data_IF_635593979278
#
_entry.id   IF_635593979278
#
_cell.length_a   1.000
_cell.length_b   1.000
_cell.length_c   1.000
_cell.angle_alpha   90.00
_cell.angle_beta   90.00
_cell.angle_gamma   90.00
#
_symmetry.space_group_name_H-M   'P 1'
#
loop_
_entity.id
_entity.type
_entity.pdbx_description
1 polymer ?
#
# COMPACT_ATOMS: atom_id res chain seq x y z
N UNK A 1 30.87 -34.31 5.19
CA UNK A 1 29.91 -34.69 4.75
C UNK A 1 28.76 -34.84 4.73
N UNK A 2 28.76 -35.16 6.20
CA UNK A 2 26.92 -35.34 6.57
C UNK A 2 26.22 -33.75 6.87
N UNK A 3 27.04 -32.80 6.90
CA UNK A 3 26.74 -31.45 6.81
C UNK A 3 25.98 -30.86 5.51
N UNK A 4 26.93 -31.32 4.18
CA UNK A 4 26.64 -31.21 2.96
C UNK A 4 25.09 -31.89 2.65
N UNK A 5 24.91 -33.25 2.98
CA UNK A 5 24.05 -33.61 2.79
C UNK A 5 22.42 -33.44 3.47
N UNK A 6 22.30 -32.89 4.71
CA UNK A 6 21.76 -31.66 5.06
C UNK A 6 21.89 -30.60 4.76
N UNK A 7 22.32 -29.66 3.87
CA UNK A 7 22.55 -28.24 4.19
C UNK A 7 21.57 -28.56 2.58
N UNK A 8 21.66 -29.57 1.57
CA UNK A 8 21.23 -29.83 0.42
C UNK A 8 19.52 -30.10 0.43
N UNK A 9 19.39 -30.76 1.33
CA UNK A 9 17.90 -31.23 1.82
C UNK A 9 16.76 -30.46 2.97
N UNK A 10 17.61 -29.30 3.19
CA UNK A 10 16.70 -28.16 3.80
C UNK A 10 16.47 -26.92 2.65
N UNK A 11 15.29 -26.51 2.37
CA UNK A 11 14.42 -25.51 1.95
C UNK A 11 14.79 -24.57 2.69
N UNK A 12 14.76 -23.72 3.29
CA UNK A 12 15.02 -22.73 4.01
C UNK A 12 13.93 -21.51 4.31
N UNK A 13 13.12 -21.82 3.31
CA UNK A 13 11.82 -20.86 2.92
C UNK A 13 11.39 -22.03 2.17
N UNK A 14 9.84 -21.66 2.64
CA UNK A 14 8.47 -22.44 1.83
C UNK A 14 8.31 -22.25 0.79
N UNK A 15 7.77 -23.35 -0.23
CA UNK A 15 7.38 -22.38 -1.89
C UNK A 15 6.16 -22.07 -1.48
N UNK A 16 5.41 -21.98 -0.26
CA UNK A 16 3.77 -22.28 -0.42
C UNK A 16 3.67 -20.74 -0.33
N UNK A 17 2.31 -19.98 -1.16
CA UNK A 17 1.50 -19.02 -0.96
C UNK A 17 0.94 -18.77 0.47
N UNK A 18 0.97 -18.37 1.44
CA UNK A 18 0.18 -18.26 2.48
C UNK A 18 -0.57 -16.64 2.40
N UNK A 19 -1.60 -16.43 2.23
CA UNK A 19 -2.22 -15.03 2.70
C UNK A 19 -3.16 -15.20 3.90
N UNK A 20 -3.28 -13.77 4.07
CA UNK A 20 -4.47 -13.88 5.58
C UNK A 20 -5.47 -14.40 4.79
N UNK A 21 -6.30 -14.72 5.56
CA UNK A 21 -7.96 -14.69 5.65
C UNK A 21 -9.00 -14.35 6.50
N UNK A 22 -9.81 -13.09 5.96
CA UNK A 22 -10.71 -12.41 6.29
C UNK A 22 -11.61 -12.91 6.28
N UNK A 23 -12.71 -13.79 7.00
CA UNK A 23 -14.45 -14.28 7.10
C UNK A 23 -15.17 -13.59 6.06
N UNK A 24 -15.63 -13.91 4.71
CA UNK A 24 -16.93 -13.43 3.89
C UNK A 24 -16.04 -11.63 3.26
N UNK A 25 -14.64 -11.58 3.48
CA UNK A 25 -13.98 -10.58 2.71
C UNK A 25 -14.87 -10.04 1.45
N UNK A 26 -15.23 -11.14 0.80
CA UNK A 26 -15.65 -11.06 -0.82
C UNK A 26 -17.21 -10.47 -0.51
N UNK A 27 -18.12 -10.84 0.27
CA UNK A 27 -19.06 -10.29 0.30
C UNK A 27 -18.84 -8.51 1.26
N UNK A 28 -18.36 -8.71 1.90
CA UNK A 28 -18.30 -7.15 2.84
C UNK A 28 -17.63 -6.33 1.81
N UNK A 29 -16.57 -6.64 0.84
CA UNK A 29 -16.22 -5.47 -0.08
C UNK A 29 -17.25 -5.18 -1.12
N UNK A 30 -18.06 -6.07 -1.66
CA UNK A 30 -19.16 -5.91 -2.34
C UNK A 30 -20.10 -4.69 -1.93
N UNK A 31 -20.54 -5.40 -0.25
CA UNK A 31 -21.68 -4.46 0.09
C UNK A 31 -21.08 -3.18 0.59
N UNK A 32 -19.83 -2.94 1.01
CA UNK A 32 -18.92 -1.86 1.06
C UNK A 32 -19.21 -0.49 -0.25
N UNK A 33 -18.72 -1.26 -1.28
CA UNK A 33 -18.68 -0.49 -2.33
C UNK A 33 -19.79 -0.03 -3.00
N UNK A 34 -21.01 -0.99 -3.09
CA UNK A 34 -22.45 -0.65 -3.66
C UNK A 34 -23.20 0.15 -2.50
N UNK A 35 -23.01 0.08 -1.04
CA UNK A 35 -23.94 0.78 -0.68
C UNK A 35 -23.11 2.60 -0.51
N UNK A 36 -21.87 2.60 -0.75
CA UNK A 36 -21.02 3.71 -1.01
C UNK A 36 -21.11 4.49 -2.49
N UNK A 37 -21.47 3.99 -3.65
CA UNK A 37 -22.23 3.66 -4.99
C UNK A 37 -23.55 4.27 -4.33
N UNK A 38 -24.21 3.95 -4.12
CA UNK A 38 -25.94 4.15 -3.82
C UNK A 38 -25.83 5.37 -3.19
N UNK A 39 -25.01 5.59 -1.95
CA UNK A 39 -24.85 6.89 -1.43
C UNK A 39 -24.36 8.56 -2.03
N UNK A 40 -23.81 7.92 -3.49
CA UNK A 40 -23.18 8.77 -3.89
C UNK A 40 -24.57 8.89 -5.35
N UNK A 41 -24.67 8.31 -6.02
CA UNK A 41 -25.31 8.19 -7.20
C UNK A 41 -26.93 8.16 -7.31
N UNK A 42 -27.49 7.43 -6.06
CA UNK A 42 -28.90 6.70 -5.94
C UNK A 42 -29.17 5.18 -5.70
N UNK A 43 -30.58 5.49 -5.59
CA UNK A 43 -30.73 3.71 -5.58
C UNK A 43 -30.63 2.89 -7.39
N UNK A 44 -31.08 3.74 -8.31
CA UNK A 44 -30.69 3.42 -9.63
C UNK A 44 -29.60 4.34 -10.18
N UNK A 45 -28.58 3.17 -9.82
CA UNK A 45 -26.99 3.52 -10.19
C UNK A 45 -27.18 3.64 -11.95
N UNK A 46 -26.52 4.81 -12.27
CA UNK A 46 -26.21 4.86 -13.73
C UNK A 46 -24.70 3.77 -13.68
N UNK A 47 -25.01 3.65 -15.88
CA UNK A 47 -24.70 2.10 -16.07
C UNK A 47 -23.29 2.11 -16.07
N UNK A 48 -22.64 3.75 -16.38
CA UNK A 48 -21.42 3.35 -16.62
C UNK A 48 -20.60 3.23 -14.99
N UNK A 49 -21.01 3.52 -13.90
CA UNK A 49 -21.03 3.54 -12.70
C UNK A 49 -21.09 1.56 -11.73
N UNK A 50 -22.52 0.85 -12.42
CA UNK A 50 -22.91 -0.18 -12.13
C UNK A 50 -21.67 -1.45 -13.26
N UNK A 51 -20.88 -0.78 -14.54
CA UNK A 51 -20.13 -1.67 -15.17
C UNK A 51 -19.29 -1.98 -14.42
N UNK A 52 -18.43 -0.32 -13.70
CA UNK A 52 -17.16 -0.10 -13.58
C UNK A 52 -17.29 -1.13 -12.19
N UNK A 53 -18.20 -0.73 -11.61
CA UNK A 53 -17.97 -1.63 -10.15
C UNK A 53 -18.15 -3.31 -10.21
N UNK A 54 -18.98 -3.74 -11.11
CA UNK A 54 -18.95 -5.16 -11.57
C UNK A 54 -17.37 -5.88 -11.92
N UNK A 55 -16.99 -5.47 -13.05
CA UNK A 55 -16.11 -5.04 -14.10
C UNK A 55 -14.71 -5.55 -12.59
N UNK A 56 -14.34 -4.52 -11.62
CA UNK A 56 -13.71 -4.56 -11.06
C UNK A 56 -13.78 -5.65 -9.65
N UNK A 57 -14.91 -5.69 -9.15
CA UNK A 57 -15.13 -6.49 -7.87
C UNK A 57 -15.08 -7.85 -8.17
N UNK A 58 -15.80 -8.07 -9.49
CA UNK A 58 -15.22 -9.37 -10.12
C UNK A 58 -13.83 -10.08 -10.50
N UNK A 59 -12.93 -8.80 -10.93
CA UNK A 59 -11.30 -9.32 -11.07
C UNK A 59 -11.09 -9.53 -9.87
N UNK A 60 -11.30 -8.50 -8.80
CA UNK A 60 -10.59 -8.29 -7.39
C UNK A 60 -10.92 -9.58 -6.84
N UNK A 61 -12.28 -10.32 -6.82
CA UNK A 61 -12.80 -11.56 -6.01
C UNK A 61 -12.48 -12.52 -6.83
N UNK A 62 -12.43 -12.67 -7.58
CA UNK A 62 -12.16 -14.28 -8.47
C UNK A 62 -10.57 -14.11 -8.35
N UNK A 63 -9.94 -13.32 -8.21
CA UNK A 63 -8.35 -13.09 -7.70
C UNK A 63 -7.92 -13.31 -6.69
N UNK A 64 -8.99 -13.75 -5.85
CA UNK A 64 -8.69 -13.85 -3.97
C UNK A 64 -8.61 -12.24 -3.62
N UNK A 65 -8.25 -11.12 -4.49
CA UNK A 65 -7.53 -9.61 -3.63
C UNK A 65 -8.44 -9.37 -2.38
N UNK A 66 -9.70 -9.43 -2.48
CA UNK A 66 -10.95 -9.05 -1.45
C UNK A 66 -10.56 -9.15 -0.05
N UNK A 67 -9.81 -9.57 0.42
CA UNK A 67 -9.11 -9.33 1.57
C UNK A 67 -7.71 -8.46 1.97
N UNK A 68 -6.84 -7.98 0.22
CA UNK A 68 -5.97 -6.86 0.78
C UNK A 68 -7.27 -5.47 0.43
N UNK A 69 -8.16 -5.31 -0.41
CA UNK A 69 -9.21 -4.22 0.34
C UNK A 69 -9.76 -3.69 1.65
N UNK A 70 -9.86 -4.89 2.01
CA UNK A 70 -10.79 -4.99 3.23
C UNK A 70 -9.69 -4.59 4.62
N UNK A 71 -8.55 -5.07 4.33
CA UNK A 71 -7.13 -4.41 5.59
C UNK A 71 -6.85 -3.52 4.66
N UNK A 72 -6.86 -3.00 4.17
CA UNK A 72 -6.72 -1.34 3.28
C UNK A 72 -7.96 -0.35 4.12
N UNK A 73 -9.23 -0.81 3.83
CA UNK A 73 -10.41 0.09 4.06
C UNK A 73 -10.09 0.30 5.61
N UNK A 74 -9.70 -0.77 6.48
CA UNK A 74 -9.99 -0.95 8.00
C UNK A 74 -9.16 0.09 8.28
N UNK A 75 -7.93 -0.01 7.71
CA UNK A 75 -6.83 1.07 8.48
C UNK A 75 -6.76 1.86 7.73
N UNK A 76 -7.33 2.67 6.87
CA UNK A 76 -8.03 3.87 6.36
C UNK A 76 -8.97 4.28 7.00
N UNK A 77 -10.02 3.78 7.47
CA UNK A 77 -11.18 3.74 8.69
C UNK A 77 -10.86 4.33 9.73
N UNK A 78 -10.01 3.77 10.39
CA UNK A 78 -9.44 3.82 11.94
C UNK A 78 -8.63 4.96 11.78
N UNK A 79 -7.89 5.58 10.58
CA UNK A 79 -7.04 6.95 10.94
C UNK A 79 -7.78 7.75 10.60
N UNK A 80 -8.96 7.78 9.27
CA UNK A 80 -9.86 8.90 9.64
C UNK A 80 -10.48 9.10 11.10
N UNK A 81 -11.15 8.20 11.49
CA UNK A 81 -11.89 7.84 12.57
C UNK A 81 -11.18 8.39 13.89
N UNK A 82 -9.78 8.40 14.39
CA UNK A 82 -9.07 9.19 15.12
C UNK A 82 -8.58 10.40 14.53
N UNK A 83 -8.84 10.68 13.25
CA UNK A 83 -8.68 12.20 12.83
C UNK A 83 -7.82 12.39 12.12
N UNK A 84 -7.08 11.77 11.35
CA UNK A 84 -5.64 11.59 10.47
C UNK A 84 -5.58 11.05 9.15
N UNK A 85 -6.16 11.86 8.64
CA UNK A 85 -5.68 11.60 6.77
C UNK A 85 -4.83 10.84 6.13
N UNK A 86 -5.46 9.83 5.35
CA UNK A 86 -4.73 8.85 5.10
C UNK A 86 -4.76 9.22 3.20
N UNK A 87 -2.93 9.45 2.32
CA UNK A 87 -3.06 9.57 1.46
C UNK A 87 -2.90 7.95 0.85
N UNK A 88 -3.55 8.05 -0.57
CA UNK A 88 -3.37 6.81 -1.33
C UNK A 88 -2.18 6.85 -2.39
N UNK A 89 -1.09 6.38 -2.55
CA UNK A 89 -0.36 6.01 -3.59
C UNK A 89 -0.29 5.49 -4.49
N UNK A 90 0.50 5.71 -5.89
CA UNK A 90 0.46 4.38 -6.70
C UNK A 90 -0.97 4.56 -8.10
N UNK A 91 -1.11 2.81 -7.72
CA UNK A 91 -1.83 3.08 -8.60
C UNK A 91 -2.95 2.40 -8.21
N UNK A 92 -3.11 2.53 -6.84
CA UNK A 92 -4.62 2.41 -7.01
C UNK A 92 -5.42 3.58 -6.55
N UNK A 93 -5.27 4.64 -7.04
CA UNK A 93 -6.32 5.56 -7.67
C UNK A 93 -6.84 5.19 -9.12
N UNK A 94 -6.07 4.21 -9.92
CA UNK A 94 -7.20 3.51 -10.82
C UNK A 94 -8.03 2.35 -10.52
N UNK A 95 -8.57 2.46 -9.49
CA UNK A 95 -9.41 1.53 -8.67
C UNK A 95 -11.07 2.26 -8.51
N UNK A 96 -11.87 2.27 -8.77
CA UNK A 96 -13.24 2.57 -8.10
C UNK A 96 -13.78 1.92 -6.86
N UNK A 97 -13.37 0.33 -7.52
CA UNK A 97 -13.27 -0.30 -5.65
C UNK A 97 -12.85 0.50 -5.21
N UNK A 98 -11.15 0.74 -4.94
CA UNK A 98 -10.71 1.56 -3.89
C UNK A 98 -11.26 2.89 -3.18
N UNK A 99 -12.10 3.51 -4.73
CA UNK A 99 -12.66 4.77 -3.83
C UNK A 99 -14.19 4.26 -3.42
N UNK A 100 -14.95 3.39 -4.24
CA UNK A 100 -16.10 3.18 -3.29
C UNK A 100 -15.97 2.61 -1.71
N UNK A 101 -14.25 1.47 -1.89
CA UNK A 101 -14.60 1.16 0.05
C UNK A 101 -14.10 2.04 0.84
N UNK A 102 -13.69 3.63 0.40
CA UNK A 102 -13.20 5.27 0.98
C UNK A 102 -11.43 4.49 0.96
N UNK A 103 -11.00 3.68 0.37
CA UNK A 103 -9.43 3.39 0.77
C UNK A 103 -8.56 4.67 -0.17
N UNK A 104 -9.17 5.20 -1.21
CA UNK A 104 -8.86 6.32 -2.13
C UNK A 104 -9.92 7.23 -1.98
N UNK A 105 -9.53 8.41 -2.74
CA UNK A 105 -10.48 10.12 -2.89
C UNK A 105 -10.83 10.04 -4.36
N UNK A 106 -9.28 9.28 -5.08
CA UNK A 106 -9.46 9.17 -6.50
C UNK A 106 -10.48 8.62 -6.73
N UNK A 107 -11.52 9.37 -7.49
CA UNK A 107 -12.90 8.59 -8.99
C UNK A 107 -12.44 8.53 -10.15
N UNK A 108 -11.42 7.22 -10.60
CA UNK A 108 -11.67 6.84 -11.66
C UNK A 108 -11.99 6.79 -12.85
N UNK A 109 -13.57 7.14 -12.97
CA UNK A 109 -14.37 7.39 -13.23
C UNK A 109 -14.29 8.65 -14.50
N UNK A 110 -14.72 9.01 -15.76
CA UNK A 110 -14.48 9.85 -16.56
C UNK A 110 -14.93 11.13 -15.90
N UNK A 111 -14.99 12.23 -15.84
CA UNK A 111 -15.14 13.63 -15.43
C UNK A 111 -16.64 13.46 -16.06
N UNK A 112 -16.99 13.74 -14.97
CA UNK A 112 -19.09 14.14 -14.30
C UNK A 112 -19.09 14.77 -13.26
N UNK A 113 -20.34 15.20 -13.23
CA UNK A 113 -20.70 15.69 -12.82
C UNK A 113 -22.57 15.08 -11.70
N UNK A 114 -22.08 15.00 -10.04
CA UNK A 114 -23.35 14.43 -9.50
C UNK A 114 -23.43 15.65 -7.89
N UNK A 115 -25.05 14.86 -7.58
CA UNK A 115 -25.03 15.67 -6.58
C UNK A 115 -25.21 15.26 -5.37
N UNK A 116 -24.92 15.71 -3.74
CA UNK A 116 -24.88 15.01 -2.86
C UNK A 116 -26.46 14.75 -2.09
N UNK A 117 -27.54 15.61 -2.69
CA UNK A 117 -27.93 15.89 -2.26
C UNK A 117 -29.74 14.93 -2.45
N UNK A 118 -29.45 15.04 -3.90
CA UNK A 118 -30.50 14.50 -4.89
C UNK A 118 -30.39 13.60 -6.05
N UNK A 119 -29.05 13.03 -5.80
CA UNK A 119 -28.14 11.82 -6.58
C UNK A 119 -28.09 11.98 -8.25
N UNK A 120 -28.77 13.25 -8.40
CA UNK A 120 -29.00 13.73 -10.03
C UNK A 120 -26.88 13.25 -10.29
N UNK A 121 -27.27 12.36 -11.29
CA UNK A 121 -25.61 12.59 -12.06
C UNK A 121 -25.71 13.21 -13.66
N UNK A 122 -24.66 13.29 -13.99
CA UNK A 122 -24.48 13.74 -15.77
C UNK A 122 -23.13 13.59 -16.19
N UNK A 123 -23.23 12.29 -16.74
CA UNK A 123 -22.01 11.34 -17.73
C UNK A 123 -22.04 12.01 -18.94
N UNK A 124 -22.80 12.32 -19.84
CA UNK A 124 -23.44 12.61 -21.04
C UNK A 124 -23.22 13.25 -21.81
N UNK A 125 -23.35 14.87 -21.35
CA UNK A 125 -24.01 15.94 -21.95
C UNK A 125 -22.46 16.51 -22.49
N UNK A 126 -22.91 17.38 -23.91
CA UNK A 126 -21.73 17.99 -24.65
C UNK A 126 -20.62 18.54 -23.58
N UNK A 127 -21.08 19.18 -22.30
CA UNK A 127 -20.42 19.68 -21.74
C UNK A 127 -19.50 18.87 -20.90
N UNK A 128 -19.64 18.14 -20.02
CA UNK A 128 -19.06 16.61 -19.67
C UNK A 128 -17.96 16.32 -20.74
N UNK A 129 -18.58 15.99 -21.64
CA UNK A 129 -18.13 14.96 -22.99
C UNK A 129 -16.65 15.70 -23.62
N UNK A 130 -16.74 16.94 -23.34
CA UNK A 130 -15.15 17.79 -23.43
C UNK A 130 -14.29 18.04 -22.90
N UNK A 131 -14.41 17.25 -21.50
CA UNK A 131 -13.63 17.02 -20.47
C UNK A 131 -13.17 15.51 -20.72
N UNK A 132 -13.19 14.95 -21.51
CA UNK A 132 -13.03 13.25 -21.18
C UNK A 132 -11.23 13.40 -21.60
N UNK A 133 -10.79 12.01 -20.95
CA UNK A 133 -8.97 12.48 -20.95
C UNK A 133 -8.49 13.73 -19.96
N UNK A 134 -9.66 14.13 -19.00
CA UNK A 134 -8.94 15.56 -18.44
C UNK A 134 -9.26 15.27 -16.77
N UNK A 135 -9.27 16.12 -16.01
CA UNK A 135 -9.80 16.26 -14.35
C UNK A 135 -11.14 16.81 -14.47
N UNK A 136 -11.95 16.00 -14.15
CA UNK A 136 -13.54 16.43 -14.01
C UNK A 136 -13.49 17.93 -12.78
N UNK A 137 -12.49 18.15 -11.82
CA UNK A 137 -12.45 19.13 -11.61
C UNK A 137 -12.32 20.65 -11.94
N UNK A 138 -11.73 19.83 -13.26
CA UNK A 138 -11.01 21.66 -14.02
C UNK A 138 -12.49 21.81 -14.66
N UNK A 139 -13.88 20.94 -14.75
CA UNK A 139 -15.13 21.81 -15.12
C UNK A 139 -15.62 22.79 -14.50
N UNK A 140 -16.24 23.58 -14.94
CA UNK A 140 -16.71 24.84 -14.76
C UNK A 140 -17.84 24.42 -13.80
N UNK A 141 -18.24 25.69 -12.63
CA UNK A 141 -19.25 25.40 -11.61
C UNK A 141 -20.68 25.15 -11.92
N UNK A 142 -21.58 24.71 -11.47
CA UNK A 142 -22.88 24.24 -11.87
C UNK A 142 -23.79 23.92 -10.96
N UNK A 143 -25.00 24.26 -10.99
CA UNK A 143 -26.21 23.82 -9.56
C UNK A 143 -26.99 22.83 -10.72
N UNK A 144 -27.16 22.09 -9.44
CA UNK A 144 -28.13 20.82 -9.80
C UNK A 144 -29.73 21.32 -10.71
N UNK A 145 -29.71 20.94 -12.20
CA UNK A 145 -31.21 21.35 -12.38
C UNK A 145 -32.59 20.48 -11.51
N UNK A 146 -32.16 19.51 -11.01
CA UNK A 146 -33.15 19.20 -10.03
C UNK A 146 -33.77 20.11 -8.81
N UNK A 147 -32.58 19.75 -8.15
CA UNK A 147 -32.38 20.56 -6.64
C UNK A 147 -31.91 21.79 -6.28
N UNK A 148 -31.19 22.61 -6.99
CA UNK A 148 -30.22 23.75 -7.18
C UNK A 148 -29.34 23.69 -6.50
N UNK A 149 -28.77 22.86 -6.02
CA UNK A 149 -27.48 22.91 -4.90
C UNK A 149 -26.66 22.57 -5.62
N UNK A 150 -25.15 23.07 -5.94
CA UNK A 150 -24.49 23.02 -5.81
C UNK A 150 -23.75 21.52 -6.75
N UNK A 151 -23.26 21.48 -7.86
CA UNK A 151 -23.01 19.82 -8.24
C UNK A 151 -21.35 19.42 -7.35
N UNK A 152 -21.18 18.56 -7.17
CA UNK A 152 -19.94 18.06 -7.24
C UNK A 152 -19.21 17.42 -8.30
N UNK A 153 -18.23 18.30 -8.73
CA UNK A 153 -17.37 17.94 -10.45
C UNK A 153 -16.27 16.72 -9.79
N UNK A 154 -16.33 15.53 -10.36
CA UNK A 154 -15.53 14.55 -10.40
C UNK A 154 -15.00 13.67 -11.05
N UNK A 155 -14.27 12.64 -11.10
CA UNK A 155 -13.44 11.64 -12.22
C UNK A 155 -12.38 12.65 -12.75
N UNK A 156 -11.42 11.80 -13.37
CA UNK A 156 -9.79 11.53 -13.38
C UNK A 156 -9.67 10.74 -14.59
N UNK A 157 -10.75 10.20 -15.38
CA UNK A 157 -11.19 8.81 -16.65
C UNK A 157 -9.56 8.21 -16.66
N UNK A 158 -9.55 7.35 -15.35
CA UNK A 158 -7.96 6.37 -15.13
C UNK A 158 -8.68 5.07 -15.49
N UNK A 159 -8.07 3.98 -16.76
CA UNK A 159 -7.95 2.83 -16.76
C UNK A 159 -8.06 1.88 -15.32
N UNK A 160 -8.81 0.93 -15.13
CA UNK A 160 -8.29 0.09 -13.94
C UNK A 160 -6.97 -1.00 -14.67
N UNK A 161 -6.80 -0.98 -15.39
CA UNK A 161 -5.84 -2.05 -16.24
C UNK A 161 -4.19 -1.17 -15.63
N UNK A 162 -4.54 0.14 -15.34
CA UNK A 162 -3.33 0.37 -14.67
C UNK A 162 -2.69 -0.03 -13.10
N UNK A 163 -3.76 -0.84 -12.40
CA UNK A 163 -3.63 -1.41 -11.32
C UNK A 163 -3.64 -3.17 -11.18
N UNK A 164 -3.99 -3.76 -11.71
CA UNK A 164 -4.51 -4.52 -11.90
C UNK A 164 -4.01 -5.71 -13.21
N UNK A 165 -3.55 -4.77 -14.41
CA UNK A 165 -3.11 -5.58 -15.41
C UNK A 165 -4.12 -5.08 -16.36
N UNK A 166 -3.82 -5.98 -17.48
CA UNK A 166 -5.04 -5.98 -18.64
C UNK A 166 -5.38 -8.04 -18.26
N UNK A 167 -5.31 -8.54 -17.89
CA UNK A 167 -5.72 -9.40 -17.48
C UNK A 167 -6.07 -9.85 -15.80
N UNK A 168 -6.07 -8.36 -15.38
CA UNK A 168 -6.63 -8.58 -14.02
C UNK A 168 -5.96 -9.40 -12.96
N UNK A 169 -5.08 -9.91 -13.10
CA UNK A 169 -4.66 -11.09 -11.98
C UNK A 169 -3.19 -10.33 -11.27
N UNK A 170 -2.37 -8.91 -11.71
CA UNK A 170 -1.27 -8.75 -11.34
C UNK A 170 -1.86 -8.48 -9.52
N UNK A 171 -0.53 -8.91 -8.86
CA UNK A 171 -1.06 -8.36 -7.28
C UNK A 171 -1.06 -7.13 -6.81
N UNK A 172 -2.36 -6.63 -6.41
CA UNK A 172 -2.65 -5.31 -6.00
C UNK A 172 -1.64 -4.74 -5.35
N UNK A 173 -0.95 -3.80 -5.22
CA UNK A 173 0.08 -2.59 -4.59
C UNK A 173 -1.00 -1.60 -3.93
N UNK A 174 -1.12 -2.18 -2.66
CA UNK A 174 -2.00 -0.67 -2.43
C UNK A 174 -0.98 0.02 -1.07
N UNK A 175 -0.49 1.30 -1.45
CA UNK A 175 0.10 1.76 -0.97
C UNK A 175 -0.20 3.09 -0.25
N UNK A 176 0.03 3.01 1.11
CA UNK A 176 -0.93 3.96 2.38
C UNK A 176 0.15 5.23 2.68
N UNK A 177 -0.21 6.61 2.98
CA UNK A 177 0.62 6.95 3.73
C UNK A 177 0.17 7.62 4.92
N UNK A 178 -0.10 7.33 5.82
CA UNK A 178 -0.23 7.83 7.13
C UNK A 178 0.39 9.09 7.37
N UNK A 179 -0.27 9.68 8.47
CA UNK A 179 0.60 10.58 9.36
C UNK A 179 2.04 9.86 10.17
N UNK A 180 2.80 10.74 9.74
CA UNK A 180 4.48 10.15 10.95
C UNK A 180 3.61 9.83 12.42
N UNK A 181 2.90 10.75 12.87
CA UNK A 181 2.42 10.91 14.39
C UNK A 181 1.47 9.61 14.71
N UNK A 182 0.86 8.75 13.51
CA UNK A 182 -0.19 8.05 13.52
C UNK A 182 0.10 7.19 12.68
N UNK A 183 1.34 6.37 12.32
CA UNK A 183 2.29 5.53 11.75
C UNK A 183 1.98 4.24 13.20
N UNK A 184 2.86 4.60 14.06
CA UNK A 184 3.01 3.41 15.30
C UNK A 184 1.08 3.15 15.78
N UNK A 185 0.37 3.74 15.63
CA UNK A 185 -0.57 3.19 16.23
C UNK A 185 -1.56 2.35 14.85
N UNK A 186 -0.99 2.54 13.52
CA UNK A 186 -1.88 2.13 12.45
C UNK A 186 -0.68 0.76 12.52
N UNK A 187 0.28 1.06 12.72
CA UNK A 187 0.57 -0.84 13.36
C UNK A 187 0.25 -1.60 14.21
N UNK A 188 -0.19 -1.10 15.28
CA UNK A 188 -0.59 -1.98 16.80
C UNK A 188 -2.14 -2.21 15.88
N UNK A 189 -2.57 -1.34 15.15
CA UNK A 189 -3.59 -1.86 15.09
C UNK A 189 -4.02 -2.99 13.78
N UNK A 190 -2.79 -3.61 13.26
CA UNK A 190 -2.87 -4.80 12.48
C UNK A 190 -2.70 -5.54 13.21
N UNK A 191 -2.73 -5.74 14.97
CA UNK A 191 -2.73 -6.91 15.52
C UNK A 191 -3.97 -7.07 15.75
N UNK A 192 -5.12 -5.64 16.51
CA UNK A 192 -6.33 -5.52 16.15
C UNK A 192 -7.04 -6.66 15.17
N UNK A 193 -6.99 -6.49 13.46
CA UNK A 193 -7.19 -6.57 13.30
C UNK A 193 -7.25 -8.14 12.67
N UNK A 194 -5.99 -9.14 13.10
CA UNK A 194 -5.16 -10.28 12.56
C UNK A 194 -4.63 -11.32 14.00
N UNK A 195 -5.19 -10.52 14.88
CA UNK A 195 -4.43 -11.05 16.72
C UNK A 195 -3.00 -10.73 16.67
N UNK A 196 -2.85 -10.94 17.94
CA UNK A 196 -1.68 -10.87 18.89
C UNK A 196 -0.84 -11.67 18.28
N UNK A 197 0.39 -11.47 18.10
CA UNK A 197 1.42 -12.03 17.83
C UNK A 197 1.09 -12.74 15.84
N UNK A 198 0.36 -12.25 15.47
CA UNK A 198 0.13 -12.61 13.78
C UNK A 198 0.66 -11.24 12.78
N UNK A 199 1.04 -10.59 13.26
CA UNK A 199 2.01 -9.21 12.79
C UNK A 199 3.16 -8.87 13.45
N UNK A 200 4.32 -8.90 11.96
CA UNK A 200 5.85 -8.47 12.67
C UNK A 200 6.53 -7.31 11.40
N UNK A 201 7.20 -6.86 12.15
CA UNK A 201 7.64 -6.05 11.45
C UNK A 201 8.64 -6.43 10.51
N UNK A 202 8.70 -5.97 9.06
CA UNK A 202 9.71 -6.61 7.96
C UNK A 202 11.13 -6.10 8.49
N UNK A 203 11.97 -6.84 8.40
CA UNK A 203 13.30 -7.20 8.48
C UNK A 203 14.08 -6.79 7.37
N UNK A 204 15.07 -5.85 7.31
CA UNK A 204 15.97 -5.46 6.33
C UNK A 204 17.49 -5.70 6.62
N UNK A 205 18.22 -6.45 5.34
CA UNK A 205 19.44 -6.66 5.31
C UNK A 205 20.29 -5.56 4.57
N UNK A 206 21.06 -4.53 5.55
CA UNK A 206 22.03 -3.45 4.49
C UNK A 206 23.04 -4.55 4.49
N UNK A 207 23.35 -4.00 2.79
CA UNK A 207 24.73 -4.60 2.27
C UNK A 207 25.80 -3.52 2.23
N UNK A 208 27.15 -3.64 1.64
CA UNK A 208 27.73 -2.50 1.48
C UNK A 208 27.54 -2.51 -0.40
N UNK A 209 27.08 -1.31 -0.75
CA UNK A 209 27.27 -0.60 -2.01
C UNK A 209 28.67 -0.49 -2.43
N UNK A 210 28.41 -0.59 -3.77
CA UNK A 210 30.10 -0.11 -4.54
C UNK A 210 30.43 1.24 -3.96
N UNK A 211 30.21 2.42 -3.78
CA UNK A 211 30.58 3.60 -3.21
C UNK A 211 31.34 3.58 -1.66
N UNK A 212 30.65 2.30 -1.35
CA UNK A 212 31.12 2.68 0.44
C UNK A 212 32.08 1.27 0.36
N UNK A 213 31.95 0.32 -0.20
CA UNK A 213 33.20 -0.33 -0.24
C UNK A 213 34.40 -0.21 -1.14
N UNK A 214 34.15 1.02 -1.91
CA UNK A 214 35.30 1.58 -2.92
C UNK A 214 35.96 2.63 -1.69
N UNK A 215 35.31 2.99 -0.99
CA UNK A 215 35.89 4.22 0.26
C UNK A 215 37.05 2.71 1.70
N UNK A 216 36.27 1.87 1.73
CA UNK A 216 36.83 1.58 2.13
C UNK A 216 37.91 0.84 1.93
N UNK A 217 38.19 0.19 0.67
CA UNK A 217 39.07 -0.92 -0.03
C UNK A 217 40.39 0.30 0.04
N UNK A 218 40.24 1.58 -0.72
CA UNK A 218 40.75 3.02 -0.62
C UNK A 218 41.75 3.16 0.69
N UNK A 219 40.62 3.48 1.67
CA UNK A 219 40.98 3.73 3.18
C UNK A 219 42.00 2.82 3.63
N UNK A 220 42.03 1.47 3.41
CA UNK A 220 42.74 0.77 4.01
C UNK A 220 44.38 0.46 3.71
N UNK A 221 44.31 0.86 2.03
CA UNK A 221 46.05 0.87 1.67
C UNK A 221 46.37 2.53 1.92
N UNK A 222 45.52 3.27 1.58
CA UNK A 222 46.05 5.04 2.40
C UNK A 222 46.61 4.61 3.76
N UNK A 223 45.53 4.22 4.54
CA UNK A 223 46.34 4.07 6.19
C UNK A 223 48.32 3.50 5.91
N UNK A 224 47.89 2.33 4.97
CA UNK A 224 49.03 1.80 5.21
C UNK A 224 50.24 1.89 4.05
N UNK A 225 50.08 3.05 3.85
CA UNK A 225 51.08 3.87 2.66
C UNK A 225 51.36 2.82 1.46
N UNK A 226 49.99 2.20 0.94
CA UNK A 226 50.38 1.91 -0.13
C UNK A 226 49.26 2.27 -1.60
N UNK A 227 50.27 2.49 -2.44
CA UNK A 227 49.55 3.26 -3.62
C UNK A 227 48.75 2.37 -4.52
N UNK A 228 47.67 2.00 -4.44
CA UNK A 228 46.86 1.55 -5.61
C UNK A 228 46.27 2.01 -6.79
N UNK A 229 46.85 1.82 -7.42
CA UNK A 229 45.02 2.07 -8.90
C UNK A 229 44.26 1.88 -8.84
N UNK A 230 43.05 2.91 -8.98
CA UNK A 230 41.68 2.81 -8.59
C UNK A 230 41.34 1.33 -9.23
N UNK A 231 41.21 0.65 -10.70
CA UNK A 231 41.31 -0.65 -11.08
C UNK A 231 41.74 -2.06 -10.32
N UNK A 232 42.81 -1.53 -9.45
CA UNK A 232 43.23 -2.99 -8.80
C UNK A 232 42.23 -2.40 -7.15
N UNK A 233 41.77 -1.34 -6.81
CA UNK A 233 40.55 -1.07 -6.18
C UNK A 233 39.13 -1.55 -6.32
N UNK A 234 39.06 -0.88 -7.83
CA UNK A 234 37.40 -1.76 -7.81
C UNK A 234 37.48 -3.55 -7.64
N UNK A 235 38.77 -4.26 -8.67
CA UNK A 235 38.65 -5.20 -8.18
C UNK A 235 38.21 -6.03 -7.42
N UNK A 236 39.01 -5.39 -5.65
CA UNK A 236 38.85 -5.75 -4.61
C UNK A 236 37.28 -5.41 -4.17
N UNK A 237 36.56 -4.59 -4.71
CA UNK A 237 35.24 -3.71 -4.34
C UNK A 237 34.63 -4.41 -4.93
N UNK A 238 34.83 -5.16 -6.01
CA UNK A 238 33.95 -6.50 -6.66
C UNK A 238 33.79 -7.81 -5.46
N UNK A 239 34.62 -7.98 -4.70
CA UNK A 239 34.66 -8.87 -3.44
C UNK A 239 33.83 -8.35 -2.52
N UNK A 240 33.63 -7.44 -2.28
CA UNK A 240 33.28 -6.57 -0.75
C UNK A 240 32.01 -6.28 -0.96
N UNK A 241 31.27 -5.84 -2.42
CA UNK A 241 29.68 -5.36 -2.57
C UNK A 241 29.02 -6.52 -2.53
N UNK A 242 27.97 -5.99 -1.78
CA UNK A 242 26.65 -7.43 -1.36
C UNK A 242 26.97 -8.23 0.18
N UNK A 243 28.32 -7.97 0.17
CA UNK A 243 28.18 -8.23 2.11
C UNK A 243 27.56 -7.51 2.95
N UNK A 244 27.03 -8.26 3.61
CA UNK A 244 26.00 -8.13 4.93
C UNK A 244 26.55 -7.38 5.82
N UNK A 245 25.91 -6.14 6.56
CA UNK A 245 26.99 -5.01 6.94
C UNK A 245 25.71 -4.88 8.24
N UNK A 246 24.98 -4.50 8.33
CA UNK A 246 23.66 -4.27 9.40
C UNK A 246 22.26 -5.28 8.93
N UNK A 247 21.36 -5.19 10.00
CA UNK A 247 20.56 -5.03 9.88
C UNK A 247 19.37 -4.38 10.30
N UNK A 248 17.89 -3.88 10.01
CA UNK A 248 16.94 -3.33 10.18
C UNK A 248 16.05 -3.48 9.85
N UNK A 249 14.90 -2.62 10.21
CA UNK A 249 13.55 -2.39 10.16
C UNK A 249 13.14 -1.52 8.54
N UNK A 250 12.06 -2.30 7.87
CA UNK A 250 11.66 -1.71 6.94
C UNK A 250 10.87 -0.38 7.41
N UNK A 251 11.07 0.39 6.83
CA UNK A 251 10.15 1.70 7.59
C UNK A 251 8.71 1.96 7.71
N UNK A 252 7.73 1.06 6.96
CA UNK A 252 6.73 1.05 7.03
C UNK A 252 5.77 -0.18 6.55
N UNK A 253 6.47 -1.12 6.47
CA UNK A 253 6.59 -3.16 5.88
C UNK A 253 6.09 -3.66 7.45
N UNK A 254 4.97 -4.48 7.22
CA UNK A 254 4.09 -5.05 8.45
C UNK A 254 4.33 -6.40 7.52
N UNK A 255 4.71 -8.15 7.75
CA UNK A 255 4.06 -9.05 7.51
C UNK A 255 3.25 -9.60 8.53
N UNK A 256 2.27 -9.93 7.74
CA UNK A 256 0.89 -10.66 8.31
C UNK A 256 0.99 -12.30 7.87
N UNK A 257 0.34 -12.99 9.15
CA UNK A 257 0.57 -14.46 9.42
C UNK A 257 -0.50 -14.86 8.79
N UNK A 258 -0.49 -16.02 7.97
CA UNK A 258 -2.12 -16.92 8.41
C UNK A 258 -2.47 -17.05 9.77
N UNK A 259 -3.50 -17.09 10.20
CA UNK A 259 -4.38 -17.70 11.11
C UNK A 259 -4.07 -18.55 11.37
N UNK A 260 -3.18 -19.23 12.73
CA UNK A 260 -2.96 -20.32 13.23
C UNK A 260 -1.64 -21.02 12.69
N UNK A 261 -0.91 -19.97 12.44
CA UNK A 261 0.49 -20.25 11.80
C UNK A 261 1.25 -19.28 12.98
N UNK A 262 2.87 -20.13 13.18
CA UNK A 262 3.98 -18.98 13.79
C UNK A 262 4.82 -18.61 12.69
N UNK A 263 5.42 -17.55 12.99
CA UNK A 263 6.49 -16.88 12.25
C UNK A 263 7.41 -18.05 12.21
N UNK A 264 7.97 -18.83 13.18
CA UNK A 264 9.11 -19.33 12.85
C UNK A 264 8.82 -20.95 12.18
N UNK A 265 7.72 -20.58 10.99
CA UNK A 265 7.58 -21.88 10.02
C UNK A 265 8.02 -21.16 9.05
N UNK A 266 8.48 -19.38 8.65
CA UNK A 266 8.69 -18.69 7.66
C UNK A 266 10.26 -18.53 8.21
N UNK A 267 10.83 -17.51 8.84
CA UNK A 267 11.83 -16.64 9.02
C UNK A 267 12.07 -16.75 10.87
N UNK A 268 13.26 -16.67 11.50
CA UNK A 268 13.64 -16.47 12.21
C UNK A 268 13.06 -15.43 12.75
N UNK A 269 13.37 -13.92 13.91
CA UNK A 269 12.78 -13.53 14.31
C UNK A 269 14.26 -12.58 15.07
N UNK A 270 14.36 -11.24 15.30
CA UNK A 270 15.61 -10.69 15.79
C UNK A 270 15.15 -8.86 16.13
N UNK A 271 16.22 -9.03 17.29
CA UNK A 271 15.79 -7.35 17.45
C UNK A 271 17.13 -6.50 16.16
N UNK A 272 16.09 -5.53 15.31
CA UNK A 272 17.19 -4.83 14.31
C UNK A 272 18.05 -4.59 14.90
N UNK A 273 19.33 -4.19 14.16
CA UNK A 273 20.56 -3.37 14.20
C UNK A 273 21.49 -4.15 15.75
N UNK A 274 21.42 -5.41 16.59
CA UNK A 274 21.62 -6.14 17.74
C UNK A 274 21.13 -5.59 18.84
N UNK A 275 20.17 -4.58 18.81
CA UNK A 275 19.84 -3.76 20.01
C UNK A 275 18.42 -4.15 20.58
N UNK A 276 19.42 -4.70 21.94
CA UNK A 276 18.45 -5.44 22.85
C UNK A 276 17.71 -5.21 23.68
N UNK A 277 17.87 -3.65 23.75
CA UNK A 277 17.08 -2.70 24.53
C UNK A 277 15.35 -1.99 23.86
N UNK A 278 15.34 -2.28 22.62
CA UNK A 278 14.01 -2.07 22.01
C UNK A 278 13.19 -3.36 21.61
N UNK A 279 11.73 -3.23 22.25
CA UNK A 279 10.66 -3.96 22.32
C UNK A 279 10.22 -4.54 20.66
N UNK A 280 11.14 -3.68 20.01
CA UNK A 280 10.61 -4.22 18.11
C UNK A 280 11.16 -5.23 18.24
N UNK A 281 10.39 -6.17 17.29
CA UNK A 281 11.00 -7.24 16.62
C UNK A 281 10.93 -7.64 15.35
N UNK A 282 11.77 -7.84 14.42
CA UNK A 282 11.60 -7.87 13.05
C UNK A 282 11.67 -9.90 12.45
N UNK A 283 11.46 -9.47 10.97
CA UNK A 283 12.17 -10.78 10.57
C UNK A 283 13.29 -10.82 10.35
N UNK A 284 14.24 -11.93 10.53
CA UNK A 284 15.27 -12.27 10.29
C UNK A 284 15.86 -12.38 8.39
N UNK A 285 14.81 -12.67 8.08
CA UNK A 285 14.91 -12.71 6.57
C UNK A 285 14.92 -11.53 6.05
N UNK A 286 15.45 -10.62 4.83
CA UNK A 286 14.60 -9.85 4.27
C UNK A 286 13.67 -10.32 3.62
N UNK A 287 12.71 -9.41 3.53
CA UNK A 287 11.32 -9.40 3.31
C UNK A 287 11.43 -9.83 1.36
N UNK A 288 12.10 -9.28 0.68
CA UNK A 288 12.47 -10.11 -0.93
C UNK A 288 12.73 -11.19 -1.06
N UNK A 289 13.07 -12.06 0.11
CA UNK A 289 13.18 -13.56 0.19
C UNK A 289 11.93 -14.22 0.24
N UNK A 290 10.93 -13.67 0.85
CA UNK A 290 9.36 -14.64 1.77
C UNK A 290 8.61 -13.36 1.23
N UNK A 291 8.68 -12.55 0.08
CA UNK A 291 7.61 -12.13 -0.14
C UNK A 291 6.87 -12.88 -1.06
N UNK A 292 7.01 -13.84 -1.65
CA UNK A 292 6.14 -14.91 -2.17
C UNK A 292 5.37 -15.30 -1.49
N UNK A 293 5.72 -16.09 -0.10
CA UNK A 293 5.16 -16.35 1.00
C UNK A 293 4.10 -15.91 1.97
N UNK A 294 4.56 -14.51 2.08
CA UNK A 294 3.79 -14.22 3.26
C UNK A 294 3.05 -12.39 2.12
N UNK A 295 2.07 -12.30 3.29
CA UNK A 295 1.61 -10.96 2.87
C UNK A 295 2.29 -9.86 3.44
N UNK A 296 2.68 -8.47 2.90
CA UNK A 296 3.56 -7.27 3.38
C UNK A 296 2.11 -6.25 3.06
N UNK A 297 1.96 -5.51 3.92
CA UNK A 297 1.02 -4.00 4.23
C UNK A 297 2.72 -3.01 4.06
N UNK A 298 2.41 -2.26 3.29
CA UNK A 298 3.00 -0.78 3.82
C UNK A 298 2.08 0.66 3.86
N UNK A 299 2.59 0.81 5.51
CA UNK A 299 1.97 1.51 6.39
C UNK A 299 3.13 2.47 6.28
N UNK A 300 3.06 3.39 5.70
CA UNK A 300 4.15 4.54 5.17
C UNK A 300 3.30 5.90 5.70
N UNK A 301 4.59 6.11 6.97
CA UNK A 301 4.62 7.60 7.33
C UNK A 301 4.97 9.00 6.96
N UNK A 302 4.29 9.56 6.52
CA UNK A 302 4.23 10.96 6.01
C UNK A 302 3.99 12.21 6.30
N UNK A 303 4.77 13.00 5.92
CA UNK A 303 4.42 14.54 6.81
C UNK A 303 2.95 15.04 6.33
N UNK A 304 3.08 14.58 5.47
CA UNK A 304 1.68 15.92 4.41
C UNK A 304 0.73 15.21 5.06
N UNK A 305 0.38 14.21 5.56
CA UNK A 305 -1.31 14.21 6.38
C UNK A 305 -0.90 15.11 7.46
N UNK A 306 0.37 14.78 8.65
CA UNK A 306 0.57 15.39 9.91
C UNK A 306 0.55 17.04 8.98
N UNK A 307 0.95 17.85 8.25
CA UNK A 307 0.67 19.04 7.70
C UNK A 307 -0.53 19.49 7.47
N UNK A 308 -1.40 18.56 7.24
CA UNK A 308 -2.67 18.97 6.77
C UNK A 308 -3.51 18.98 8.34
N UNK A 309 -3.37 18.00 8.82
CA UNK A 309 -3.70 18.34 10.27
C UNK A 309 -3.82 19.26 11.16
N UNK A 310 -2.41 19.48 10.90
CA UNK A 310 -1.81 20.98 11.78
C UNK A 310 -2.40 21.81 11.39
N UNK A 311 -2.68 22.09 10.05
CA UNK A 311 -3.41 23.36 9.48
C UNK A 311 -5.13 23.50 9.67
N UNK A 312 -5.52 22.53 9.60
CA UNK A 312 -7.19 21.93 10.33
C UNK A 312 -7.42 22.43 11.81
N UNK A 313 -6.15 22.13 12.58
CA UNK A 313 -6.49 22.56 14.35
C UNK A 313 -5.96 23.89 14.26
N UNK A 314 -4.90 24.31 13.61
CA UNK A 314 -5.26 25.93 13.79
C UNK A 314 -6.18 26.77 13.01
N UNK A 315 -6.91 26.66 11.58
CA UNK A 315 -7.68 27.29 10.86
C UNK A 315 -9.25 26.98 11.29
N UNK A 316 -9.32 25.93 11.97
CA UNK A 316 -10.83 25.18 11.67
C UNK A 316 -11.30 24.92 10.65
N UNK A 317 -11.03 24.66 9.77
CA UNK A 317 -10.94 24.64 7.45
C UNK A 317 -10.53 22.87 7.97
N UNK A 318 -11.78 22.46 7.21
CA UNK A 318 -11.45 21.14 7.13
C UNK A 318 -11.21 20.99 5.40
N UNK A 319 -10.14 20.36 5.30
CA UNK A 319 -9.04 19.75 3.99
C UNK A 319 -9.71 19.13 2.91
N UNK A 320 -11.34 18.75 3.37
CA UNK A 320 -11.41 17.94 2.40
C UNK A 320 -13.14 18.04 1.93
#
# INVERSE_FOLDING_TARGET
QRQMCIRDRITPVRPDKCPPVIPDSDKMLRDICYNKAHSMYGEDLPEIVTERLERELNSIISNGFAVMYIIAQKLVWKSNEDGYLVGSRGSVGSSFAATMSGITEVNPLRPHYYCKKCHYSDFDSKEVLAYAGRSGCDMPDKNCPVCGEPLTKDGFDIPFETFLGFKGNKEPDIDLNFSGDYQGKAHRYTEVIFGEGQTFRAGTIGTLADKTAFGYAKNYYEERGIAKRNCEIDRIVQGCVGIRRTTGQHPGGIIVLPVGEEIYSFTPVQHPANDMETDIITTHFDYHSIDHNLLKLDILGHDDPTMIRMLEDLTGIDAQ
#
